data_IF_571528523792
#
_entry.id   IF_571528523792
#
_cell.length_a   1.000
_cell.length_b   1.000
_cell.length_c   1.000
_cell.angle_alpha   90.00
_cell.angle_beta   90.00
_cell.angle_gamma   90.00
#
_symmetry.space_group_name_H-M   'P 1'
#
loop_
_entity.id
_entity.type
_entity.pdbx_description
1 polymer ?
#
# COMPACT_ATOMS: atom_id res chain seq x y z
N UNK A 1 1.39 1.39 10.16
CA UNK A 1 1.27 2.78 9.88
C UNK A 1 0.66 3.40 8.30
N UNK A 2 1.84 3.06 7.66
CA UNK A 2 1.40 2.47 5.91
C UNK A 2 0.32 2.61 5.23
N UNK A 3 -0.13 1.22 5.44
CA UNK A 3 -2.01 1.05 5.52
C UNK A 3 -2.55 2.59 5.03
N UNK A 4 -3.03 2.86 6.42
CA UNK A 4 -4.05 4.25 6.94
C UNK A 4 -3.08 5.57 6.00
N UNK A 5 -2.03 5.64 5.60
CA UNK A 5 -1.43 6.84 4.81
C UNK A 5 -1.47 6.13 3.91
N UNK A 6 -1.72 5.27 3.79
CA UNK A 6 -1.89 4.78 1.41
C UNK A 6 -3.30 5.19 1.53
N UNK A 7 -4.02 4.58 2.28
CA UNK A 7 -5.66 4.89 2.03
C UNK A 7 -5.88 6.74 2.24
N UNK A 8 -5.35 7.06 3.17
CA UNK A 8 -5.75 8.74 3.19
C UNK A 8 -5.08 9.17 1.87
N UNK A 9 -3.99 9.34 1.29
CA UNK A 9 -3.26 9.63 0.11
C UNK A 9 -4.36 9.16 -1.63
N UNK A 10 -4.62 7.83 -1.07
CA UNK A 10 -5.55 7.20 -2.66
C UNK A 10 -7.21 8.39 -2.07
N UNK A 11 -7.48 8.76 -1.41
CA UNK A 11 -8.65 9.41 -0.71
C UNK A 11 -8.79 10.99 -1.38
N UNK A 12 -7.34 11.60 -1.05
CA UNK A 12 -7.27 12.59 -1.10
C UNK A 12 -6.98 12.76 -2.88
N UNK A 13 -6.08 12.06 -3.51
CA UNK A 13 -6.13 12.48 -4.60
C UNK A 13 -7.16 12.14 -5.18
N UNK A 14 -7.78 11.07 -5.30
CA UNK A 14 -9.10 11.12 -5.59
C UNK A 14 -9.98 12.36 -5.37
N UNK A 15 -10.30 13.06 -4.01
CA UNK A 15 -11.05 14.21 -3.77
C UNK A 15 -10.45 15.63 -4.72
N UNK A 16 -9.30 15.63 -4.08
CA UNK A 16 -8.73 16.85 -4.67
C UNK A 16 -7.58 16.95 -5.62
N UNK A 17 -7.51 15.45 -6.27
CA UNK A 17 -6.46 15.18 -7.59
C UNK A 17 -5.10 15.80 -6.81
N UNK A 18 -4.69 16.26 -5.75
CA UNK A 18 -3.31 15.80 -5.03
C UNK A 18 -2.75 14.62 -5.17
N UNK A 19 -1.16 14.40 -5.43
CA UNK A 19 -0.65 13.11 -5.41
C UNK A 19 1.10 13.58 -5.44
N UNK A 20 1.59 13.08 -4.14
CA UNK A 20 3.13 13.29 -3.87
C UNK A 20 4.14 13.66 -5.47
N UNK A 21 4.99 13.88 -5.46
CA UNK A 21 6.23 13.67 -6.52
C UNK A 21 6.11 12.41 -6.70
N UNK A 22 6.43 11.60 -7.51
CA UNK A 22 7.10 10.59 -8.01
C UNK A 22 8.72 10.64 -7.25
N UNK A 23 9.04 9.67 -6.42
CA UNK A 23 10.23 9.92 -5.97
C UNK A 23 11.27 9.15 -6.87
N UNK A 24 10.81 8.13 -7.76
CA UNK A 24 11.81 7.43 -8.54
C UNK A 24 11.99 8.62 -10.45
N UNK A 25 11.09 9.60 -10.31
CA UNK A 25 11.04 10.20 -11.29
C UNK A 25 12.35 11.09 -11.63
N UNK A 26 12.85 11.14 -13.06
CA UNK A 26 14.12 11.60 -13.44
C UNK A 26 14.98 10.90 -13.96
N UNK A 27 14.92 9.30 -13.77
CA UNK A 27 16.07 8.46 -14.03
C UNK A 27 16.29 7.98 -12.56
N UNK A 28 15.98 7.86 -11.50
CA UNK A 28 16.64 7.22 -10.00
C UNK A 28 15.80 5.92 -10.01
N UNK A 29 16.95 5.01 -9.96
CA UNK A 29 16.50 3.62 -9.35
C UNK A 29 15.01 3.08 -8.84
N UNK A 30 14.63 2.60 -9.28
CA UNK A 30 13.01 1.86 -8.06
C UNK A 30 13.91 1.07 -7.00
N UNK A 31 13.10 2.08 -5.65
CA UNK A 31 13.31 1.43 -4.65
C UNK A 31 12.37 0.82 -3.48
N UNK A 32 12.04 0.25 -3.15
CA UNK A 32 10.62 -0.05 -2.22
C UNK A 32 11.30 -0.98 -0.84
N UNK A 33 10.31 -1.15 -0.05
CA UNK A 33 10.64 -1.74 1.17
C UNK A 33 9.69 -3.28 1.34
N UNK A 34 10.43 -4.04 2.26
CA UNK A 34 9.38 -5.29 2.40
C UNK A 34 8.64 -4.74 3.03
N UNK A 35 7.35 -5.48 3.04
CA UNK A 35 5.72 -4.92 4.15
C UNK A 35 6.07 -4.93 5.20
N UNK A 36 7.29 -6.14 5.71
CA UNK A 36 7.28 -6.20 7.41
C UNK A 36 8.03 -4.95 7.77
N UNK A 37 8.83 -4.71 7.13
CA UNK A 37 9.71 -3.46 7.12
C UNK A 37 9.18 -2.05 6.77
N UNK A 38 8.10 -1.69 6.41
CA UNK A 38 7.02 -0.70 5.92
C UNK A 38 5.99 -0.85 7.30
N UNK A 39 5.58 -1.71 7.59
CA UNK A 39 4.95 -1.97 8.99
C UNK A 39 5.33 -1.71 10.21
N UNK A 40 6.76 -1.79 10.51
CA UNK A 40 7.59 -2.24 11.64
C UNK A 40 8.39 -0.35 11.67
N UNK A 41 8.99 -0.05 10.61
CA UNK A 41 9.45 1.06 10.77
C UNK A 41 9.02 1.89 10.00
N UNK A 42 7.87 2.10 9.50
CA UNK A 42 7.58 3.54 8.63
C UNK A 42 7.81 4.93 8.94
N UNK A 43 8.25 5.45 10.57
CA UNK A 43 8.40 6.70 10.64
C UNK A 43 10.21 6.70 10.55
N UNK A 44 11.11 5.92 10.27
CA UNK A 44 12.11 5.90 10.42
C UNK A 44 12.74 5.32 8.72
N UNK A 45 11.97 5.61 7.84
CA UNK A 45 12.44 5.04 6.84
C UNK A 45 12.36 6.42 5.49
N UNK A 46 13.32 6.44 4.67
CA UNK A 46 13.02 7.31 3.36
C UNK A 46 11.39 7.98 3.29
N UNK A 47 10.70 9.13 3.52
CA UNK A 47 9.35 9.34 3.98
C UNK A 47 8.62 9.31 2.36
N UNK A 48 9.42 9.79 1.54
CA UNK A 48 9.26 10.21 0.42
C UNK A 48 8.84 8.76 -0.32
N UNK A 49 9.53 7.47 -0.26
CA UNK A 49 9.59 6.12 -0.80
C UNK A 49 8.41 5.25 -0.04
N UNK A 50 8.40 5.40 0.94
CA UNK A 50 7.29 5.31 2.19
C UNK A 50 5.91 5.52 2.05
N UNK A 51 5.79 6.68 1.60
CA UNK A 51 4.66 7.35 1.39
C UNK A 51 4.26 6.74 -0.12
N UNK A 52 4.62 7.24 -1.08
CA UNK A 52 4.62 6.21 -2.40
C UNK A 52 4.57 4.82 -2.36
N UNK A 53 5.06 4.63 -1.64
CA UNK A 53 4.73 2.79 -2.08
C UNK A 53 3.72 2.34 -0.76
N UNK A 54 3.35 3.14 0.08
CA UNK A 54 1.78 2.76 0.79
C UNK A 54 0.57 3.30 -0.35
N UNK A 55 1.00 3.96 -1.24
CA UNK A 55 -0.22 4.28 -2.24
C UNK A 55 -0.44 3.48 -3.38
N UNK A 56 0.92 3.22 -3.58
CA UNK A 56 1.10 2.33 -4.56
C UNK A 56 0.55 0.97 -4.25
N UNK A 57 0.69 0.25 -2.96
CA UNK A 57 0.39 -0.64 -2.56
C UNK A 57 -1.92 -1.08 -2.40
N UNK A 58 -2.22 0.63 -1.87
CA UNK A 58 -3.26 0.75 -1.83
C UNK A 58 -3.67 0.70 -3.52
N UNK A 59 -3.46 1.07 -4.58
CA UNK A 59 -3.49 1.66 -5.97
C UNK A 59 -3.32 -0.36 -6.48
N UNK A 60 -3.14 -1.02 -6.07
CA UNK A 60 -2.66 -2.59 -6.38
C UNK A 60 -4.20 -3.27 -5.66
N UNK A 61 -4.36 -2.73 -4.47
CA UNK A 61 -5.72 -3.97 -4.38
C UNK A 61 -7.05 -3.08 -5.25
N UNK A 62 -7.24 -1.68 -5.22
CA UNK A 62 -8.38 -1.16 -6.28
C UNK A 62 -7.83 -1.69 -7.08
N UNK A 63 -7.02 -1.90 -8.26
CA UNK A 63 -6.88 -2.42 -9.74
C UNK A 63 -6.80 -3.84 -9.40
N UNK A 64 -7.06 -4.78 -8.83
CA UNK A 64 -6.75 -5.92 -8.67
C UNK A 64 -7.77 -6.28 -7.96
N UNK A 65 -8.34 -6.17 -6.82
CA UNK A 65 -8.97 -6.56 -5.93
C UNK A 65 -10.57 -5.75 -5.94
N UNK A 66 -10.67 -4.84 -6.70
CA UNK A 66 -11.95 -3.49 -6.37
C UNK A 66 -11.65 -2.76 -4.69
N UNK A 67 -11.96 -1.38 -4.85
CA UNK A 67 -12.41 -0.19 -4.12
C UNK A 67 -12.67 -0.79 -2.62
N UNK A 68 -13.78 -1.18 -2.62
CA UNK A 68 -14.15 -1.99 -1.81
C UNK A 68 -13.49 -2.62 -0.52
N UNK A 69 -12.42 -3.28 -1.45
CA UNK A 69 -11.56 -4.29 -0.68
C UNK A 69 -10.65 -3.44 0.56
N UNK A 70 -10.83 -2.17 0.08
CA UNK A 70 -9.68 -1.28 1.32
C UNK A 70 -10.74 -1.02 2.81
N UNK A 71 -12.14 -0.97 2.56
CA UNK A 71 -12.65 -0.77 3.63
C UNK A 71 -13.21 -1.87 4.51
N UNK A 72 -13.45 -3.28 3.29
CA UNK A 72 -13.01 -4.36 4.35
C UNK A 72 -11.79 -5.01 5.11
N UNK A 73 -10.93 -4.76 4.89
CA UNK A 73 -9.24 -4.28 5.43
C UNK A 73 -9.40 -3.51 6.64
N UNK A 74 -9.85 -2.15 6.60
CA UNK A 74 -10.43 -1.57 7.17
C UNK A 74 -10.87 -1.76 8.22
N UNK A 75 -12.21 -2.65 8.20
CA UNK A 75 -13.21 -3.02 9.29
C UNK A 75 -12.53 -4.23 9.74
N UNK A 76 -11.50 -5.04 9.60
CA UNK A 76 -11.19 -6.30 9.86
C UNK A 76 -10.02 -5.37 10.83
N UNK A 77 -9.17 -4.34 11.01
CA UNK A 77 -8.77 -3.86 11.37
C UNK A 77 -9.12 -3.64 12.56
N UNK A 78 -10.31 -2.98 12.18
CA UNK A 78 -11.31 -2.31 13.60
C UNK A 78 -11.79 -3.21 14.44
N UNK A 79 -11.49 -4.92 14.16
CA UNK A 79 -12.31 -5.54 15.05
C UNK A 79 -10.47 -6.43 15.74
N UNK A 80 -9.59 -5.87 15.63
CA UNK A 80 -8.38 -5.79 16.18
C UNK A 80 -7.63 -7.29 15.25
N UNK A 81 -7.92 -7.03 13.82
CA UNK A 81 -7.13 -8.06 13.06
C UNK A 81 -5.87 -7.49 12.58
N UNK A 82 -4.69 -8.11 13.04
CA UNK A 82 -3.73 -7.63 12.17
C UNK A 82 -3.69 -7.45 11.12
N UNK A 83 -3.13 -6.13 9.89
CA UNK A 83 -2.81 -5.92 8.68
C UNK A 83 -2.74 -7.06 7.99
N UNK A 84 -1.97 -7.88 7.96
CA UNK A 84 -1.40 -9.20 7.58
C UNK A 84 -2.76 -9.91 7.53
N UNK A 85 -3.31 -10.47 8.21
CA UNK A 85 -4.14 -11.36 8.85
C UNK A 85 -5.91 -10.89 8.23
N UNK A 86 -5.67 -9.25 8.42
CA UNK A 86 -7.06 -8.64 7.62
C UNK A 86 -6.27 -8.86 6.05
N UNK A 87 -5.94 -8.54 5.35
CA UNK A 87 -5.50 -8.60 3.93
C UNK A 87 -5.43 -9.96 3.49
N UNK A 88 -5.50 -11.22 4.29
CA UNK A 88 -5.69 -12.50 4.20
C UNK A 88 -7.08 -12.57 3.92
N UNK A 89 -7.83 -12.54 4.74
CA UNK A 89 -9.03 -12.64 5.38
C UNK A 89 -9.75 -11.89 3.86
N UNK A 90 -9.34 -10.16 3.50
CA UNK A 90 -9.89 -9.97 2.90
C UNK A 90 -10.07 -10.07 1.19
N UNK A 91 -8.42 -10.41 1.35
CA UNK A 91 -8.10 -10.81 -0.41
C UNK A 91 -8.25 -12.23 -0.53
N UNK A 92 -8.36 -13.34 0.22
CA UNK A 92 -8.25 -14.53 0.23
C UNK A 92 -7.23 -15.32 -0.82
N UNK A 93 -6.10 -14.50 -0.22
CA UNK A 93 -4.81 -15.24 -1.01
C UNK A 93 -3.97 -14.70 0.29
N UNK A 94 -2.26 -15.59 0.57
CA UNK A 94 -1.85 -15.62 1.97
C UNK A 94 -0.95 -14.09 1.24
N UNK A 95 -0.66 -13.62 2.60
CA UNK A 95 0.48 -12.08 2.68
C UNK A 95 1.74 -12.34 1.71
N UNK A 96 1.98 -13.29 1.62
CA UNK A 96 3.26 -14.09 0.58
C UNK A 96 3.29 -13.84 -0.78
N UNK A 97 1.81 -14.28 -1.15
CA UNK A 97 1.11 -14.06 -2.42
C UNK A 97 1.19 -12.70 -2.68
N UNK A 98 0.20 -12.12 -1.96
CA UNK A 98 0.11 -10.50 -1.94
C UNK A 98 1.57 -9.96 -2.23
N UNK A 99 2.14 -9.89 -1.17
CA UNK A 99 3.93 -9.13 -1.69
C UNK A 99 4.77 -9.45 -3.22
N UNK A 100 4.52 -10.61 -3.79
CA UNK A 100 4.51 -11.08 -4.89
C UNK A 100 3.84 -10.41 -5.86
N UNK A 101 2.62 -10.98 -5.83
CA UNK A 101 1.96 -10.02 -6.81
C UNK A 101 1.70 -8.32 -6.89
N UNK A 102 2.26 -7.99 -5.47
CA UNK A 102 2.43 -6.47 -5.53
C UNK A 102 4.13 -5.81 -6.03
N UNK A 103 4.82 -6.67 -5.63
CA UNK A 103 6.32 -5.92 -6.45
C UNK A 103 5.98 -6.22 -8.08
N UNK A 104 5.37 -7.48 -8.57
CA UNK A 104 5.06 -7.55 -10.12
C UNK A 104 4.64 -6.36 -10.44
N UNK A 105 3.12 -6.04 -9.70
CA UNK A 105 2.63 -5.03 -9.99
C UNK A 105 2.97 -3.49 -10.66
N UNK A 106 4.30 -3.37 -9.44
CA UNK A 106 5.05 -2.62 -9.40
C UNK A 106 6.60 -2.54 -10.52
N UNK A 107 7.19 -3.58 -11.10
CA UNK A 107 7.48 -3.54 -12.31
C UNK A 107 6.73 -3.59 -13.55
N UNK A 108 5.68 -3.26 -13.52
CA UNK A 108 4.79 -3.14 -15.02
C UNK A 108 4.31 -1.83 -15.47
N UNK A 109 4.71 -0.97 -14.34
CA UNK A 109 4.11 0.17 -14.17
C UNK A 109 5.44 1.22 -14.88
#
# INVERSE_FOLDING_TARGET
RWWTEGIAQYLEKKITGFEFADPFARGRELEYYEFMTLEQKFDELDQQIAYWESLQAVQYIVDIYGEEKLFTVLEEQGKGSRLNTALEICLGISCQEFEQGFYQYLQKK
#
